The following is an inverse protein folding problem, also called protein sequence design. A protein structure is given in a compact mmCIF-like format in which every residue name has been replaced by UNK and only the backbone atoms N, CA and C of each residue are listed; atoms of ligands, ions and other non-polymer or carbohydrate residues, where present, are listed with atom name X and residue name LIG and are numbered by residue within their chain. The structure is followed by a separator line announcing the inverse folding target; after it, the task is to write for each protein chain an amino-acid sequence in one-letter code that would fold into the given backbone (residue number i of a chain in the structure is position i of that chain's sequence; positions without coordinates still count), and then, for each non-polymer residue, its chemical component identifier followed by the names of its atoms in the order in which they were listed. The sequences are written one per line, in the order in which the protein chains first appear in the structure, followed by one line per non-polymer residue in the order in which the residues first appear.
data_IF_858706821651
#
_entry.id   IF_858706821651
#
_cell.length_a   1.000
_cell.length_b   1.000
_cell.length_c   1.000
_cell.angle_alpha   90.00
_cell.angle_beta   90.00
_cell.angle_gamma   90.00
#
_symmetry.space_group_name_H-M   'P 1'
#
loop_
_entity.id
_entity.type
_entity.pdbx_description
1 polymer ?
#
# COMPACT_ATOMS: atom_id res chain seq x y z
N UNK A 1 32.07 -9.40 4.09
CA UNK A 1 32.50 -9.08 5.70
C UNK A 1 31.88 -10.08 6.63
N UNK A 2 32.25 -10.47 7.34
CA UNK A 2 32.70 -11.15 8.40
C UNK A 2 31.81 -10.60 9.49
N UNK A 3 31.05 -10.74 10.17
CA UNK A 3 30.36 -10.23 11.26
C UNK A 3 30.48 -11.15 12.27
N UNK A 4 30.60 -11.06 13.56
CA UNK A 4 31.35 -11.74 15.04
C UNK A 4 30.30 -11.12 15.50
N UNK A 5 29.82 -12.21 15.92
CA UNK A 5 28.50 -11.96 17.47
C UNK A 5 28.50 -12.75 18.60
N UNK A 6 28.85 -11.77 19.66
CA UNK A 6 29.02 -12.57 21.16
C UNK A 6 27.42 -13.09 21.40
N UNK A 7 27.42 -14.57 21.26
CA UNK A 7 26.35 -15.20 22.17
C UNK A 7 26.62 -15.69 23.68
N UNK A 8 25.81 -16.13 24.54
CA UNK A 8 26.15 -16.72 25.19
C UNK A 8 24.96 -18.38 25.42
N UNK A 9 26.18 -19.34 25.67
CA UNK A 9 25.22 -20.85 25.75
C UNK A 9 25.48 -21.65 27.03
N UNK A 10 24.74 -22.34 27.71
CA UNK A 10 25.07 -23.02 28.65
C UNK A 10 25.51 -24.42 28.37
N UNK A 11 26.47 -24.48 28.81
CA UNK A 11 27.44 -25.62 28.77
C UNK A 11 26.64 -27.21 29.55
N UNK A 12 27.83 -27.77 29.39
CA UNK A 12 27.55 -29.20 30.12
C UNK A 12 27.30 -29.13 31.64
N UNK A 13 27.93 -28.08 32.29
CA UNK A 13 28.08 -28.08 33.34
C UNK A 13 26.96 -26.57 34.27
N UNK A 14 25.75 -26.58 32.85
CA UNK A 14 24.65 -25.31 33.64
C UNK A 14 25.39 -23.63 33.65
N UNK A 15 26.53 -23.71 33.09
CA UNK A 15 27.28 -22.49 33.33
C UNK A 15 26.68 -21.64 32.00
N UNK A 16 26.84 -20.29 31.98
CA UNK A 16 26.95 -19.85 30.65
C UNK A 16 27.92 -19.15 30.57
N UNK A 17 28.17 -19.38 29.24
CA UNK A 17 29.78 -19.44 28.77
C UNK A 17 29.43 -18.31 27.08
N UNK A 18 30.58 -17.67 27.06
CA UNK A 18 30.32 -17.26 25.47
C UNK A 18 30.98 -17.72 24.61
N UNK A 19 30.49 -17.81 23.41
CA UNK A 19 30.44 -18.05 22.03
C UNK A 19 30.55 -17.17 21.15
N UNK A 20 31.84 -16.97 20.12
CA UNK A 20 31.58 -15.92 19.11
C UNK A 20 31.41 -17.07 17.88
N UNK A 21 30.11 -16.86 17.30
CA UNK A 21 29.88 -17.16 16.03
C UNK A 21 30.06 -16.33 14.98
N UNK A 22 30.92 -17.03 14.03
CA UNK A 22 31.09 -16.22 12.41
C UNK A 22 29.99 -16.51 12.18
N UNK A 23 29.71 -14.96 11.52
CA UNK A 23 28.00 -15.23 10.29
C UNK A 23 28.87 -14.65 8.98
N UNK A 24 29.10 -15.54 8.16
CA UNK A 24 29.13 -15.50 6.54
C UNK A 24 28.28 -14.60 5.57
N UNK A 25 28.02 -13.41 5.71
CA UNK A 25 27.00 -12.87 5.20
C UNK A 25 27.41 -12.91 3.55
N UNK A 26 26.93 -13.97 2.88
CA UNK A 26 26.67 -13.97 0.99
C UNK A 26 25.86 -13.01 0.74
N UNK A 27 25.87 -12.36 -0.51
CA UNK A 27 24.86 -11.39 -1.22
C UNK A 27 24.25 -12.44 -1.61
N UNK A 28 23.04 -12.72 -1.98
CA UNK A 28 21.49 -13.13 -2.64
C UNK A 28 21.62 -12.74 -4.23
N UNK A 29 22.39 -12.29 -4.51
CA UNK A 29 22.90 -12.16 -6.12
C UNK A 29 22.01 -13.40 -6.39
N UNK A 30 21.61 -13.79 -7.46
CA UNK A 30 20.96 -14.97 -8.55
C UNK A 30 21.80 -14.31 -9.29
N UNK A 31 23.11 -15.04 -9.47
CA UNK A 31 24.50 -15.15 -10.61
C UNK A 31 23.48 -16.25 -11.48
N UNK A 32 22.84 -15.80 -12.71
CA UNK A 32 22.30 -16.83 -13.59
C UNK A 32 23.54 -17.35 -14.40
N UNK A 33 24.00 -18.81 -13.95
CA UNK A 33 24.24 -18.98 -14.39
C UNK A 33 24.13 -19.52 -15.98
N UNK A 34 25.52 -19.18 -16.23
CA UNK A 34 25.75 -18.88 -17.82
C UNK A 34 25.83 -20.65 -18.58
N UNK A 35 24.37 -21.12 -19.54
CA UNK A 35 24.59 -22.26 -19.94
C UNK A 35 25.44 -22.57 -20.44
N UNK A 36 26.41 -23.68 -20.68
CA UNK A 36 27.77 -24.03 -21.43
C UNK A 36 27.09 -23.75 -23.19
N UNK A 37 28.08 -22.67 -23.76
CA UNK A 37 27.35 -22.60 -25.25
C UNK A 37 27.61 -24.20 -25.98
N UNK A 38 26.73 -24.65 -26.27
CA UNK A 38 26.83 -25.71 -27.67
C UNK A 38 27.65 -25.10 -28.94
N UNK A 39 29.01 -24.75 -29.18
CA UNK A 39 29.30 -24.56 -30.43
C UNK A 39 29.18 -25.10 -31.77
N UNK A 40 28.46 -23.67 -31.93
CA UNK A 40 28.37 -23.82 -33.57
C UNK A 40 29.20 -23.39 -34.60
N UNK A 41 29.75 -23.90 -35.00
CA UNK A 41 30.77 -23.49 -36.17
C UNK A 41 29.90 -22.63 -37.11
N UNK A 42 30.60 -21.39 -37.15
CA UNK A 42 30.37 -20.35 -38.24
C UNK A 42 30.97 -19.98 -39.10
N UNK A 43 30.71 -19.23 -39.79
CA UNK A 43 30.76 -18.40 -40.90
C UNK A 43 31.21 -16.89 -40.23
N UNK A 44 32.52 -16.57 -40.84
CA UNK A 44 33.02 -15.14 -40.76
C UNK A 44 32.11 -14.18 -41.55
N UNK A 45 31.22 -13.28 -40.58
CA UNK A 45 30.35 -12.32 -41.51
C UNK A 45 31.04 -10.89 -40.60
N UNK A 46 31.15 -9.77 -41.17
CA UNK A 46 31.22 -8.48 -40.53
C UNK A 46 30.54 -8.33 -39.69
N UNK A 47 30.95 -8.12 -38.25
CA UNK A 47 30.35 -7.70 -37.18
C UNK A 47 30.72 -6.27 -37.38
N UNK A 48 29.32 -5.44 -37.77
CA UNK A 48 28.71 -4.35 -37.07
C UNK A 48 28.71 -4.34 -35.50
N UNK A 49 29.02 -3.49 -35.03
CA UNK A 49 28.78 -3.33 -33.50
C UNK A 49 27.44 -2.94 -33.36
N UNK A 50 26.69 -4.17 -32.82
CA UNK A 50 25.43 -3.58 -31.88
C UNK A 50 25.46 -3.43 -30.57
N UNK A 51 24.93 -2.02 -31.03
CA UNK A 51 25.31 -1.31 -29.67
C UNK A 51 25.02 -2.24 -28.20
N UNK A 52 25.46 -2.37 -27.11
CA UNK A 52 25.23 -3.17 -25.90
C UNK A 52 23.66 -2.60 -25.75
N UNK A 53 22.36 -3.61 -25.42
CA UNK A 53 21.06 -2.78 -25.26
C UNK A 53 21.34 -2.15 -23.64
N UNK A 54 20.92 -0.73 -23.55
CA UNK A 54 20.97 -0.21 -22.70
C UNK A 54 19.89 -0.17 -21.75
N UNK A 55 19.81 -0.73 -20.15
CA UNK A 55 20.22 -0.98 -19.28
C UNK A 55 19.53 0.26 -18.97
N UNK A 56 17.99 0.24 -18.45
CA UNK A 56 17.21 0.81 -18.12
C UNK A 56 17.23 0.81 -16.30
N UNK A 57 16.89 1.84 -15.33
CA UNK A 57 16.60 1.42 -14.34
C UNK A 57 14.69 0.67 -13.76
N UNK A 58 14.36 -0.23 -13.58
CA UNK A 58 13.71 -0.64 -13.45
C UNK A 58 12.56 -0.02 -12.53
N UNK A 59 11.48 0.11 -13.10
CA UNK A 59 10.55 0.67 -12.27
C UNK A 59 9.25 0.39 -12.22
N UNK A 60 8.41 -0.16 -11.01
CA UNK A 60 7.00 -0.50 -10.97
C UNK A 60 6.11 0.69 -10.63
N UNK A 61 5.25 0.60 -11.85
CA UNK A 61 3.86 1.87 -11.96
C UNK A 61 2.71 1.34 -11.50
N UNK A 62 2.96 1.82 -10.17
CA UNK A 62 1.61 1.66 -9.39
C UNK A 62 -0.01 2.19 -9.75
N UNK A 63 0.08 2.07 -11.27
CA UNK A 63 -1.29 2.99 -11.96
C UNK A 63 -1.70 2.00 -11.95
N UNK A 64 -3.20 1.81 -11.19
CA UNK A 64 -4.13 0.35 -11.81
C UNK A 64 -4.89 1.11 -13.35
N UNK A 65 -5.17 0.27 -14.16
CA UNK A 65 -6.42 0.87 -15.64
C UNK A 65 -7.56 1.23 -15.03
N UNK A 66 -8.33 0.72 -13.73
CA UNK A 66 -9.35 1.42 -13.39
C UNK A 66 -8.73 2.13 -11.96
N UNK A 67 -8.75 3.40 -11.78
CA UNK A 67 -8.38 4.12 -10.37
C UNK A 67 -9.43 4.27 -9.52
N UNK A 68 -9.14 4.32 -8.13
CA UNK A 68 -10.21 4.74 -7.08
C UNK A 68 -10.00 6.63 -7.36
N UNK A 69 -11.22 7.33 -6.79
CA UNK A 69 -11.34 8.87 -6.53
C UNK A 69 -10.06 9.47 -5.87
N UNK A 70 -10.12 8.14 -4.86
CA UNK A 70 -9.47 8.54 -3.49
C UNK A 70 -7.79 7.97 -4.05
N UNK A 71 -7.80 7.35 -5.37
CA UNK A 71 -6.26 6.88 -5.79
C UNK A 71 -5.10 7.54 -5.57
N UNK A 72 -3.91 6.93 -5.53
CA UNK A 72 -2.32 7.81 -5.90
C UNK A 72 -2.08 6.54 -7.03
N UNK A 73 -0.98 7.69 -7.78
CA UNK A 73 -0.38 6.77 -8.61
C UNK A 73 1.04 6.84 -7.89
N UNK A 74 1.40 5.00 -7.54
CA UNK A 74 3.05 5.37 -7.25
C UNK A 74 3.90 4.53 -8.04
N UNK A 75 5.11 5.49 -8.17
CA UNK A 75 6.43 4.76 -8.80
C UNK A 75 7.04 4.32 -7.57
N UNK A 76 7.63 2.76 -7.79
CA UNK A 76 8.71 2.03 -6.96
C UNK A 76 10.00 1.88 -8.00
N UNK A 77 10.61 2.12 -7.35
CA UNK A 77 12.45 1.40 -8.11
C UNK A 77 13.37 0.47 -7.28
N UNK A 78 13.69 0.03 -8.13
CA UNK A 78 15.00 -0.89 -7.39
C UNK A 78 15.91 -0.33 -6.97
N UNK A 79 17.07 0.95 -7.28
CA UNK A 79 17.41 1.71 -6.11
C UNK A 79 16.60 3.09 -6.10
N UNK A 80 17.48 3.34 -4.70
CA UNK A 80 17.22 5.10 -4.51
C UNK A 80 17.47 5.99 -5.76
N UNK A 81 16.87 6.75 -5.63
CA UNK A 81 16.85 7.88 -6.93
C UNK A 81 17.84 9.11 -6.16
N UNK A 82 18.82 9.23 -7.02
CA UNK A 82 20.16 10.31 -6.90
C UNK A 82 19.32 11.48 -7.48
N UNK A 83 18.63 11.78 -7.87
CA UNK A 83 18.31 13.20 -9.21
C UNK A 83 16.91 12.67 -9.95
N UNK A 84 16.42 13.65 -9.86
CA UNK A 84 14.92 13.16 -10.62
C UNK A 84 14.51 15.11 -11.33
N UNK A 85 13.67 14.91 -12.28
CA UNK A 85 13.28 16.19 -13.43
C UNK A 85 11.96 16.08 -13.30
N UNK A 86 11.38 17.08 -12.35
CA UNK A 86 9.97 17.37 -12.60
C UNK A 86 9.23 17.76 -13.37
N UNK A 87 9.83 18.52 -14.56
CA UNK A 87 9.75 19.32 -16.02
C UNK A 87 9.44 17.66 -16.88
N UNK A 88 10.06 16.77 -16.31
CA UNK A 88 9.71 15.63 -17.22
C UNK A 88 8.57 14.62 -16.94
N UNK A 89 7.72 15.26 -15.86
CA UNK A 89 6.92 14.16 -15.46
C UNK A 89 5.43 14.90 -15.87
N UNK A 90 4.76 14.16 -16.33
CA UNK A 90 3.23 14.81 -17.07
C UNK A 90 2.74 13.91 -16.74
N UNK A 91 1.11 14.93 -16.56
CA UNK A 91 -0.46 14.24 -16.10
C UNK A 91 -1.18 14.78 -17.34
N UNK A 92 -1.72 13.93 -17.72
CA UNK A 92 -3.03 14.49 -18.80
C UNK A 92 -4.45 14.11 -18.36
N UNK A 93 -5.01 15.01 -18.66
CA UNK A 93 -6.90 14.66 -18.47
C UNK A 93 -7.53 14.69 -19.85
N UNK A 94 -8.26 13.95 -20.20
CA UNK A 94 -9.10 13.99 -21.51
C UNK A 94 -10.40 14.39 -21.38
N UNK A 95 -10.40 16.10 -21.88
CA UNK A 95 -11.00 16.96 -22.36
C UNK A 95 -11.80 16.23 -23.58
N UNK A 96 -13.52 15.96 -23.59
CA UNK A 96 -13.57 15.39 -24.97
C UNK A 96 -12.61 14.63 -25.59
N UNK A 97 -12.37 14.96 -26.86
CA UNK A 97 -11.04 14.27 -27.54
C UNK A 97 -9.67 14.89 -27.53
N UNK A 98 -9.29 15.51 -26.71
CA UNK A 98 -8.10 16.38 -26.37
C UNK A 98 -7.45 16.11 -25.10
N UNK A 99 -6.22 16.19 -24.94
CA UNK A 99 -5.45 16.04 -24.04
C UNK A 99 -4.84 16.91 -23.43
N UNK A 100 -5.11 17.53 -22.02
CA UNK A 100 -4.85 18.84 -21.52
C UNK A 100 -3.97 18.22 -20.09
N UNK A 101 -2.81 19.07 -20.48
CA UNK A 101 -1.99 18.74 -18.74
C UNK A 101 -2.58 19.87 -17.88
N UNK A 102 -2.72 19.11 -17.09
CA UNK A 102 -3.28 19.38 -15.86
C UNK A 102 -2.26 19.26 -14.44
N UNK A 103 -1.64 20.25 -13.49
CA UNK A 103 -0.99 20.61 -12.36
C UNK A 103 -1.44 19.21 -11.49
N UNK A 104 0.05 18.66 -10.55
CA UNK A 104 -0.48 17.81 -9.77
C UNK A 104 0.87 17.48 -8.63
N UNK A 105 0.57 17.32 -7.57
CA UNK A 105 1.38 17.15 -6.57
C UNK A 105 2.50 16.11 -6.62
N UNK A 106 3.61 15.95 -6.10
CA UNK A 106 4.28 14.71 -6.50
C UNK A 106 5.42 14.91 -5.46
N UNK A 107 5.89 14.39 -4.96
CA UNK A 107 6.02 13.72 -3.45
C UNK A 107 7.18 12.44 -3.45
N UNK A 108 8.33 12.83 -2.97
CA UNK A 108 8.99 11.11 -2.23
C UNK A 108 8.54 10.63 -1.02
N UNK A 109 8.32 9.51 -1.01
CA UNK A 109 7.97 9.00 0.18
C UNK A 109 8.73 8.80 1.56
N UNK A 110 8.40 9.86 2.50
CA UNK A 110 9.24 10.00 3.81
C UNK A 110 10.35 8.72 4.04
N UNK A 111 9.13 7.02 3.94
CA UNK A 111 9.22 6.31 4.68
C UNK A 111 10.35 5.38 3.83
N UNK A 112 9.92 5.93 2.21
CA UNK A 112 10.83 4.87 1.57
C UNK A 112 11.59 5.42 0.44
N UNK A 113 12.82 6.01 0.37
CA UNK A 113 13.31 6.81 -0.64
C UNK A 113 13.44 6.13 -1.63
N UNK A 114 12.74 4.97 -2.31
CA UNK A 114 12.73 4.45 -3.83
C UNK A 114 11.03 4.88 -4.30
N UNK A 115 10.36 5.28 -3.18
CA UNK A 115 8.84 5.17 -3.51
C UNK A 115 8.67 7.12 -3.77
N UNK A 116 8.08 7.40 -5.04
CA UNK A 116 7.23 8.52 -5.19
C UNK A 116 6.13 8.62 -5.06
N UNK A 117 5.12 8.98 -4.77
CA UNK A 117 3.56 9.50 -5.15
C UNK A 117 3.35 10.46 -5.47
N UNK A 118 2.50 10.38 -6.75
CA UNK A 118 1.36 11.52 -7.60
C UNK A 118 0.17 11.71 -7.19
N UNK A 119 0.02 12.69 -6.32
CA UNK A 119 -1.55 13.05 -5.77
C UNK A 119 -2.37 13.79 -6.63
N UNK A 120 -3.58 13.71 -6.81
CA UNK A 120 -4.45 14.57 -7.35
C UNK A 120 -6.18 14.37 -7.48
N UNK A 121 -7.02 15.51 -7.32
CA UNK A 121 -8.23 15.64 -7.14
C UNK A 121 -8.87 14.84 -8.18
N UNK A 122 -9.12 13.25 -8.64
CA UNK A 122 -9.61 12.87 -8.93
C UNK A 122 -10.85 13.23 -9.82
N UNK A 123 -11.49 13.43 -11.03
CA UNK A 123 -12.86 13.52 -11.10
C UNK A 123 -13.27 12.45 -11.85
N UNK A 124 -14.15 12.00 -11.17
CA UNK A 124 -15.32 10.37 -11.29
C UNK A 124 -15.32 10.39 -12.49
N UNK A 125 -15.10 9.06 -13.09
CA UNK A 125 -15.58 8.85 -14.72
C UNK A 125 -14.46 9.85 -16.13
N UNK A 126 -13.26 10.45 -15.60
CA UNK A 126 -12.80 10.91 -16.26
C UNK A 126 -11.56 10.35 -16.36
N UNK A 127 -11.00 10.21 -18.20
CA UNK A 127 -9.86 9.39 -18.19
C UNK A 127 -8.43 10.13 -17.78
N UNK A 128 -7.53 9.67 -17.72
CA UNK A 128 -6.01 10.44 -17.74
C UNK A 128 -4.87 9.41 -18.09
N UNK A 129 -3.96 10.64 -18.39
CA UNK A 129 -2.62 9.66 -18.75
C UNK A 129 -1.50 10.14 -18.24
N UNK A 130 -0.83 9.16 -17.48
CA UNK A 130 0.04 9.57 -17.00
C UNK A 130 1.53 9.09 -17.96
N UNK A 131 2.68 9.95 -17.61
CA UNK A 131 3.55 10.09 -19.00
C UNK A 131 4.94 10.31 -18.10
N UNK A 132 5.98 9.52 -17.83
CA UNK A 132 7.22 10.46 -17.46
C UNK A 132 8.20 10.34 -18.91
N UNK A 133 8.89 11.34 -19.43
CA UNK A 133 10.00 10.93 -20.48
C UNK A 133 11.24 10.13 -19.70
N UNK A 134 12.10 9.54 -21.08
CA UNK A 134 13.07 9.27 -20.86
C UNK A 134 14.20 9.88 -20.01
N UNK A 135 15.04 9.64 -19.38
CA UNK A 135 16.35 10.22 -18.36
C UNK A 135 15.68 11.34 -17.38
N UNK A 136 14.31 11.40 -16.95
CA UNK A 136 13.63 11.57 -15.85
C UNK A 136 14.02 11.53 -14.56
N UNK A 137 14.52 10.34 -14.32
CA UNK A 137 15.11 9.70 -13.22
C UNK A 137 16.39 9.07 -13.16
N UNK A 138 17.85 9.23 -12.38
CA UNK A 138 18.62 8.58 -12.20
C UNK A 138 18.91 8.32 -10.97
N UNK A 139 19.11 7.02 -10.91
CA UNK A 139 19.77 5.92 -9.76
C UNK A 139 20.77 6.41 -9.29
N UNK A 140 21.35 5.84 -8.09
CA UNK A 140 22.51 6.20 -7.49
C UNK A 140 23.45 5.18 -8.02
N UNK A 141 23.00 4.34 -9.13
CA UNK A 141 24.34 3.42 -10.06
C UNK A 141 24.70 3.73 -10.47
N UNK A 142 23.84 5.09 -11.58
CA UNK A 142 24.11 5.57 -12.58
C UNK A 142 23.09 5.52 -14.08
N UNK A 143 21.66 4.08 -13.47
CA UNK A 143 20.87 3.80 -14.15
C UNK A 143 19.89 5.14 -14.52
N UNK A 144 19.18 4.88 -15.53
CA UNK A 144 18.47 6.00 -15.94
C UNK A 144 17.19 5.23 -16.22
N UNK A 145 15.51 5.99 -15.98
CA UNK A 145 14.72 5.35 -16.77
C UNK A 145 14.14 5.67 -17.89
N UNK A 146 13.45 4.52 -18.52
CA UNK A 146 13.29 4.81 -19.79
C UNK A 146 11.57 5.42 -20.03
N UNK A 147 11.18 5.86 -21.24
CA UNK A 147 9.91 6.23 -20.97
C UNK A 147 8.88 5.41 -20.51
N UNK A 148 8.07 6.36 -19.72
CA UNK A 148 6.75 5.69 -19.31
C UNK A 148 5.58 6.39 -19.80
N UNK A 149 4.75 5.27 -20.06
CA UNK A 149 3.18 6.08 -20.43
C UNK A 149 2.10 5.24 -20.16
N UNK A 150 1.39 5.63 -18.90
CA UNK A 150 -0.06 4.95 -18.80
C UNK A 150 -1.07 5.65 -18.96
N UNK A 151 -1.76 5.16 -19.31
CA UNK A 151 -3.29 5.22 -19.45
C UNK A 151 -4.61 5.15 -18.56
N UNK A 152 -5.41 5.51 -17.44
CA UNK A 152 -6.36 5.21 -16.61
C UNK A 152 -7.73 5.26 -16.57
N UNK A 153 -8.60 5.18 -16.17
CA UNK A 153 -9.56 5.82 -15.98
C UNK A 153 -10.34 6.10 -14.63
N UNK A 154 -10.49 7.14 -14.29
CA UNK A 154 -11.10 7.12 -12.59
C UNK A 154 -12.54 6.41 -13.01
N UNK A 155 -12.65 5.44 -11.77
CA UNK A 155 -14.08 5.03 -11.33
C UNK A 155 -15.32 6.23 -11.02
N UNK A 156 -16.73 5.75 -11.65
CA UNK A 156 -17.41 6.76 -11.66
C UNK A 156 -18.04 6.54 -10.15
N UNK A 157 -18.72 7.63 -9.32
CA UNK A 157 -19.53 7.64 -8.09
C UNK A 157 -20.44 6.17 -8.19
N UNK A 158 -21.23 6.63 -8.89
CA UNK A 158 -22.24 5.28 -9.00
C UNK A 158 -22.16 3.79 -8.92
N UNK A 159 -20.49 3.71 -9.09
CA UNK A 159 -19.39 2.11 -8.97
C UNK A 159 -19.17 2.16 -7.37
N UNK A 160 -19.79 2.83 -6.03
CA UNK A 160 -19.54 2.92 -5.12
C UNK A 160 -20.80 2.82 -3.79
N UNK A 161 -20.22 2.54 -3.13
CA UNK A 161 -21.72 2.27 -2.06
C UNK A 161 -21.37 3.05 -0.61
N UNK A 162 -21.58 3.65 0.13
CA UNK A 162 -21.76 4.24 1.47
C UNK A 162 -22.23 3.38 2.16
N UNK A 163 -21.76 3.31 3.79
CA UNK A 163 -21.90 2.70 5.20
C UNK A 163 -22.09 3.93 6.01
N UNK A 164 -23.28 4.02 6.94
CA UNK A 164 -23.13 4.93 7.87
C UNK A 164 -23.97 4.16 9.18
N UNK A 165 -23.16 4.10 10.04
CA UNK A 165 -23.44 3.25 11.49
C UNK A 165 -23.68 4.78 12.17
N UNK A 166 -24.85 4.59 12.82
CA UNK A 166 -24.93 5.53 14.24
C UNK A 166 -24.74 4.36 15.51
N UNK A 167 -24.26 4.67 15.78
CA UNK A 167 -23.22 3.89 17.43
C UNK A 167 -23.56 4.60 18.58
N UNK A 168 -24.22 4.03 19.86
CA UNK A 168 -24.91 4.47 20.89
C UNK A 168 -23.88 3.25 21.85
N UNK A 169 -23.55 4.32 23.41
CA UNK A 169 -22.60 3.55 23.97
C UNK A 169 -21.54 3.56 24.19
N UNK A 170 -20.83 3.55 22.91
CA UNK A 170 -19.35 3.96 22.91
C UNK A 170 -18.60 5.15 23.09
N UNK A 171 -17.50 5.27 23.68
CA UNK A 171 -16.53 6.51 24.48
C UNK A 171 -16.10 7.52 23.23
N UNK A 172 -16.30 8.55 22.91
CA UNK A 172 -15.88 9.46 22.30
C UNK A 172 -14.87 9.61 21.13
N UNK A 173 -13.59 8.83 22.12
CA UNK A 173 -12.40 8.54 21.37
C UNK A 173 -12.90 7.17 20.42
N UNK A 174 -13.71 6.64 20.83
CA UNK A 174 -13.82 5.11 19.65
C UNK A 174 -13.70 5.27 18.25
N UNK A 175 -13.34 4.26 17.62
CA UNK A 175 -13.27 4.49 16.16
C UNK A 175 -13.92 3.33 15.67
N UNK A 176 -14.64 3.11 14.60
CA UNK A 176 -15.36 1.61 13.58
C UNK A 176 -14.55 1.78 12.61
N UNK A 177 -13.78 0.01 12.36
CA UNK A 177 -13.39 -0.71 11.48
C UNK A 177 -13.75 -1.50 10.32
N UNK A 178 -14.48 -1.34 9.25
CA UNK A 178 -14.70 -2.15 8.55
C UNK A 178 -13.84 -3.34 7.92
N UNK A 179 -14.08 -4.82 8.01
CA UNK A 179 -13.35 -5.54 7.67
C UNK A 179 -13.51 -6.53 6.77
N UNK A 180 -12.59 -7.15 5.55
CA UNK A 180 -12.92 -8.13 4.42
C UNK A 180 -13.58 -9.30 5.33
N UNK A 181 -13.42 -10.41 3.74
CA UNK A 181 -13.44 -11.45 4.42
C UNK A 181 -12.24 -12.47 5.14
N UNK A 182 -11.25 -11.84 5.02
CA UNK A 182 -9.90 -12.31 5.29
C UNK A 182 -9.54 -11.44 6.58
N UNK A 183 -10.49 -10.72 7.34
CA UNK A 183 -10.76 -10.00 8.77
C UNK A 183 -9.30 -8.56 8.44
N UNK A 184 -9.48 -8.47 7.29
CA UNK A 184 -8.29 -7.23 6.84
C UNK A 184 -8.82 -5.66 7.08
N UNK A 185 -8.63 -4.67 7.62
CA UNK A 185 -8.81 -3.60 7.62
C UNK A 185 -9.01 -3.02 6.52
N UNK A 186 -10.33 -2.71 5.77
CA UNK A 186 -10.26 -2.06 4.77
C UNK A 186 -10.46 -0.56 4.87
N UNK A 187 -11.42 -0.02 6.18
CA UNK A 187 -11.36 1.56 6.42
C UNK A 187 -11.45 1.74 7.64
N UNK A 188 -10.91 2.75 8.59
CA UNK A 188 -11.42 3.08 9.55
C UNK A 188 -11.82 4.10 9.83
N UNK A 189 -12.95 4.31 11.03
CA UNK A 189 -13.47 6.10 11.02
C UNK A 189 -13.40 6.11 12.34
N UNK A 190 -13.16 7.62 13.09
CA UNK A 190 -13.51 7.84 14.20
C UNK A 190 -15.13 7.98 14.17
N UNK A 191 -15.53 7.90 15.56
CA UNK A 191 -16.88 8.15 16.26
C UNK A 191 -16.53 10.25 16.08
N UNK A 192 -18.53 10.61 14.71
CA UNK A 192 -18.50 11.96 15.26
C UNK A 192 -18.78 12.58 16.50
N UNK A 193 -18.76 13.50 17.27
CA UNK A 193 -20.15 13.71 18.44
C UNK A 193 -21.20 13.31 18.17
N UNK A 194 -21.92 13.18 17.29
CA UNK A 194 -22.75 12.35 17.57
C UNK A 194 -23.05 10.79 17.17
N UNK A 195 -22.16 9.97 17.35
CA UNK A 195 -21.65 8.93 17.55
C UNK A 195 -22.00 7.93 15.86
N UNK A 196 -21.89 8.73 14.96
CA UNK A 196 -21.88 8.92 13.65
C UNK A 196 -20.46 8.00 13.03
N UNK A 197 -20.28 7.11 12.27
CA UNK A 197 -19.49 6.71 11.34
C UNK A 197 -19.27 6.28 10.36
N UNK A 198 -18.82 7.60 9.30
CA UNK A 198 -19.19 7.58 7.64
C UNK A 198 -18.31 6.89 6.77
N UNK A 199 -18.48 5.89 6.16
CA UNK A 199 -17.42 5.81 4.99
C UNK A 199 -17.98 5.44 3.75
N UNK A 200 -17.77 6.76 2.86
CA UNK A 200 -17.82 6.57 1.90
C UNK A 200 -16.69 5.85 0.69
N UNK A 201 -17.26 5.76 -0.69
CA UNK A 201 -16.24 5.37 -1.48
C UNK A 201 -16.10 4.05 -1.58
N UNK A 202 -16.71 2.86 -0.99
CA UNK A 202 -16.80 1.35 -0.24
C UNK A 202 -16.90 0.57 -2.03
N UNK A 203 -16.44 -0.74 -1.98
CA UNK A 203 -16.88 -1.22 -3.56
C UNK A 203 -17.60 -2.01 -3.08
N UNK A 204 -18.24 -2.46 -3.97
CA UNK A 204 -19.52 -3.66 -3.02
C UNK A 204 -18.87 -4.67 -3.02
N UNK A 205 -19.52 -4.99 -2.05
CA UNK A 205 -18.64 -6.66 -0.93
C UNK A 205 -19.50 -6.61 -0.10
N UNK A 206 -18.69 -7.70 0.57
CA UNK A 206 -19.01 -8.06 1.99
C UNK A 206 -18.10 -7.51 3.14
N UNK A 207 -18.75 -7.14 4.31
CA UNK A 207 -18.15 -6.44 5.59
C UNK A 207 -18.71 -6.17 6.44
N UNK A 208 -17.56 -6.99 7.39
CA UNK A 208 -18.18 -7.24 8.52
C UNK A 208 -17.69 -5.65 9.27
N UNK A 209 -18.01 -5.26 10.52
CA UNK A 209 -17.89 -3.92 11.25
C UNK A 209 -17.24 -4.71 12.74
N UNK A 210 -15.97 -3.65 13.01
CA UNK A 210 -15.72 -3.97 14.79
C UNK A 210 -16.17 -2.29 15.14
N UNK A 211 -16.16 -2.66 16.45
CA UNK A 211 -15.68 -1.30 17.06
C UNK A 211 -14.59 -1.04 18.16
N UNK A 212 -13.54 -0.15 18.55
CA UNK A 212 -12.52 -0.32 19.58
C UNK A 212 -13.12 1.14 20.38
N UNK A 213 -13.17 0.46 21.55
CA UNK A 213 -12.88 1.75 22.06
C UNK A 213 -11.56 2.08 22.81
N UNK A 214 -11.27 2.63 22.17
CA UNK A 214 -9.55 3.58 22.37
C UNK A 214 -9.51 4.40 23.46
N UNK A 215 -9.24 3.87 24.44
CA UNK A 215 -9.61 4.69 25.81
C UNK A 215 -8.37 5.77 26.21
N UNK A 216 -7.12 5.59 25.24
CA UNK A 216 -6.13 6.64 25.33
C UNK A 216 -6.42 7.42 23.84
N UNK A 217 -6.85 7.80 22.84
CA UNK A 217 -6.96 8.21 22.01
C UNK A 217 -6.17 7.96 20.73
N UNK A 218 -5.65 7.24 20.71
CA UNK A 218 -4.30 6.88 20.39
C UNK A 218 -4.19 6.39 18.36
N UNK A 219 -5.56 5.78 18.38
CA UNK A 219 -6.05 5.31 16.98
C UNK A 219 -5.93 3.65 16.57
N UNK A 220 -5.35 3.40 17.48
CA UNK A 220 -5.39 1.78 17.26
C UNK A 220 -5.77 0.64 18.76
N UNK A 221 -6.06 -0.44 17.93
CA UNK A 221 -6.65 -1.13 19.53
C UNK A 221 -5.01 -1.62 20.55
N UNK A 222 -4.51 -1.18 21.59
CA UNK A 222 -4.39 -1.54 22.58
C UNK A 222 -4.48 -2.59 23.74
N UNK A 223 -3.33 -3.63 23.54
CA UNK A 223 -3.16 -5.09 24.02
C UNK A 223 -2.66 -4.58 25.78
N UNK A 224 -3.60 -5.39 26.96
CA UNK A 224 -3.56 -5.19 28.14
C UNK A 224 -2.12 -5.06 28.51
N UNK A 225 -1.65 -4.52 29.51
CA UNK A 225 -0.14 -4.44 30.04
C UNK A 225 -0.27 -5.15 31.36
N UNK A 226 0.05 -6.23 31.33
CA UNK A 226 0.09 -7.52 32.66
C UNK A 226 0.69 -6.55 34.08
N UNK A 227 2.12 -6.61 34.01
CA UNK A 227 2.75 -5.44 34.80
C UNK A 227 1.70 -4.77 35.28
N UNK A 228 1.05 -3.84 34.70
CA UNK A 228 0.27 -2.15 35.14
C UNK A 228 -1.21 -2.71 35.26
N UNK A 229 -1.18 -4.03 35.51
CA UNK A 229 -2.49 -4.14 35.78
C UNK A 229 -3.76 -4.13 34.42
N UNK A 230 -3.07 -3.55 33.01
CA UNK A 230 -4.16 -2.67 32.58
C UNK A 230 -4.77 -4.24 31.55
N UNK A 231 -6.13 -4.18 31.24
CA UNK A 231 -6.72 -4.81 30.42
C UNK A 231 -6.21 -4.29 29.01
N UNK A 232 -6.60 -5.15 27.89
CA UNK A 232 -6.90 -4.79 26.68
C UNK A 232 -8.20 -3.55 26.25
N UNK A 233 -7.66 -3.26 24.96
CA UNK A 233 -9.43 -2.40 25.18
C UNK A 233 -9.67 -2.85 24.38
N UNK A 234 -11.57 -2.46 24.85
CA UNK A 234 -12.76 -3.60 24.84
C UNK A 234 -13.15 -3.12 23.00
N UNK A 235 -13.37 -4.52 22.85
CA UNK A 235 -13.76 -4.95 20.87
C UNK A 235 -15.31 -5.18 20.78
N UNK A 236 -16.16 -4.59 20.22
CA UNK A 236 -17.21 -5.06 19.77
C UNK A 236 -17.67 -5.41 18.47
N UNK A 237 -18.28 -6.06 18.15
CA UNK A 237 -18.73 -6.45 16.42
C UNK A 237 -19.85 -5.90 16.50
N UNK A 238 -20.13 -5.60 15.43
CA UNK A 238 -21.39 -5.42 14.48
C UNK A 238 -22.36 -6.72 13.98
N UNK A 239 -23.31 -7.04 14.36
CA UNK A 239 -23.98 -8.17 14.42
C UNK A 239 -24.57 -8.42 13.19
N UNK A 240 -24.58 -7.76 11.90
CA UNK A 240 -24.85 -8.48 10.38
C UNK A 240 -23.64 -7.80 9.92
N UNK A 241 -23.74 -9.00 9.15
CA UNK A 241 -23.03 -8.76 7.74
C UNK A 241 -23.82 -7.65 6.58
N UNK A 242 -22.42 -6.78 6.10
CA UNK A 242 -23.23 -5.70 5.49
C UNK A 242 -22.55 -5.92 3.73
N UNK A 243 -23.65 -5.95 3.21
CA UNK A 243 -23.63 -6.55 1.55
C UNK A 243 -24.09 -5.37 0.60
N UNK A 244 -23.27 -3.68 0.53
CA UNK A 244 -23.48 -2.85 0.07
C UNK A 244 -23.03 -3.20 -1.46
N UNK A 245 -24.08 -2.97 -2.31
CA UNK A 245 -23.89 -2.72 -3.74
C UNK A 245 -23.79 -1.86 -4.17
N UNK A 246 -23.18 -1.54 -5.36
CA UNK A 246 -23.06 -0.10 -6.06
C UNK A 246 -24.32 0.70 -6.33
N UNK A 247 -23.68 1.97 -5.82
CA UNK A 247 -24.69 2.91 -5.96
C UNK A 247 -25.72 2.87 -4.85
N UNK A 248 -25.37 2.19 -3.79
CA UNK A 248 -26.26 1.70 -2.53
C UNK A 248 -25.66 2.76 -1.36
N UNK A 249 -27.00 3.59 -0.59
CA UNK A 249 -26.18 4.15 0.44
C UNK A 249 -26.95 3.39 1.76
N UNK A 250 -25.89 2.73 2.28
CA UNK A 250 -27.00 1.86 3.77
C UNK A 250 -26.67 3.17 5.26
N UNK A 251 -27.55 3.50 5.03
CA UNK A 251 -27.56 4.48 6.09
C UNK A 251 -28.34 4.55 7.51
N UNK A 252 -27.63 4.96 8.07
CA UNK A 252 -28.13 5.14 9.56
C UNK A 252 -28.31 3.23 10.22
N UNK A 253 -27.28 2.79 10.11
CA UNK A 253 -27.28 1.10 10.73
C UNK A 253 -26.88 1.45 12.49
N UNK A 254 -27.79 1.21 12.64
CA UNK A 254 -27.97 1.23 14.14
C UNK A 254 -27.50 0.53 14.95
N UNK A 255 -26.25 0.75 15.84
CA UNK A 255 -25.50 -0.28 16.25
C UNK A 255 -25.17 0.27 18.11
N UNK A 256 -26.20 -0.67 19.11
CA UNK A 256 -25.99 -0.31 20.09
C UNK A 256 -24.98 -1.32 20.85
N UNK A 257 -23.64 -0.95 21.11
CA UNK A 257 -22.76 -1.54 21.67
C UNK A 257 -22.89 -3.00 22.97
N UNK A 258 -24.02 -2.48 23.34
CA UNK A 258 -24.44 -3.11 25.04
C UNK A 258 -24.94 -4.54 24.37
N UNK A 259 -26.40 -4.16 22.92
CA UNK A 259 -26.58 -4.97 22.54
C UNK A 259 -26.44 -6.64 22.25
N UNK A 260 -27.10 -7.30 22.78
CA UNK A 260 -26.81 -9.08 22.29
C UNK A 260 -26.80 -9.34 20.75
N UNK A 261 -26.41 -10.18 20.38
CA UNK A 261 -25.10 -10.84 20.31
C UNK A 261 -23.88 -10.03 19.98
N UNK A 262 -22.93 -10.24 20.66
CA UNK A 262 -21.57 -9.08 21.02
C UNK A 262 -20.71 -10.25 19.31
N UNK A 263 -20.40 -11.41 19.31
CA UNK A 263 -19.96 -12.31 18.52
C UNK A 263 -20.06 -11.71 16.88
N UNK A 264 -18.34 -11.62 16.87
CA UNK A 264 -18.22 -11.62 15.47
C UNK A 264 -18.88 -12.16 14.58
N UNK A 265 -19.41 -11.93 13.15
CA UNK A 265 -20.14 -12.15 12.34
C UNK A 265 -19.22 -13.37 11.09
N UNK A 266 -19.74 -14.48 10.71
CA UNK A 266 -18.55 -14.79 9.64
C UNK A 266 -19.03 -14.49 8.25
N UNK A 267 -17.87 -14.19 7.86
CA UNK A 267 -18.55 -13.92 6.14
C UNK A 267 -18.22 -15.35 5.27
#
# INVERSE_FOLDING_TARGET
EMCIRDSLYTDTLNQLVSRTDTLNLVSKQKYKKEEPEKKKKKKKKDEEDEPEPTKFLPVNVGAPSSMDVYGSISLTFDEPIARFDSAAIHLKEKVDTLWKDIPFEFEQDSLNLKRFNLYYDWEPGNEYEFSVDSTAFHGIYGLFTDKIKQGFKVRKLEEYASITFLVTGADSTAFVELLDAQDKVVRRRRLTDGGYADFYFLNPGKYCARLVNDRNGNGIWDTGNFEKGEQPEEVYYYNMILEPKANWDLDKQSWDIHAIPLDKQKL
#
